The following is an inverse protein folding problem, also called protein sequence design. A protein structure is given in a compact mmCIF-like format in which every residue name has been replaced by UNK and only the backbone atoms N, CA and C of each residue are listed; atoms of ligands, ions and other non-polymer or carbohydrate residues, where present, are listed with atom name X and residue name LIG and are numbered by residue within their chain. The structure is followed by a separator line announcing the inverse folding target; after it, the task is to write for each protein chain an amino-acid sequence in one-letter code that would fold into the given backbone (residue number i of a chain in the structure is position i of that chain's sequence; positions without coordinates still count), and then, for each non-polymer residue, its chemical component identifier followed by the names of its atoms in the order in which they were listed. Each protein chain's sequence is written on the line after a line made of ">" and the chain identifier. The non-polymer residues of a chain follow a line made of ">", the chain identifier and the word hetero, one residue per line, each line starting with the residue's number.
data_IF_181904475675
#
_entry.id   IF_181904475675
#
_cell.length_a   1.000
_cell.length_b   1.000
_cell.length_c   1.000
_cell.angle_alpha   90.00
_cell.angle_beta   90.00
_cell.angle_gamma   90.00
#
_symmetry.space_group_name_H-M   'P 1'
#
loop_
_entity.id
_entity.type
_entity.pdbx_description
1 polymer ?
#
# COMPACT_ATOMS: atom_id res chain seq x y z
N UNK A 1 -16.75 6.49 -6.81
CA UNK A 1 -17.41 7.63 -6.41
C UNK A 1 -16.63 9.19 -6.53
N UNK A 2 -17.33 10.31 -6.66
CA UNK A 2 -16.53 11.57 -6.92
C UNK A 2 -15.58 11.84 -5.55
N UNK A 3 -14.78 13.00 -5.83
CA UNK A 3 -13.84 13.63 -5.27
C UNK A 3 -14.64 14.29 -3.86
N UNK A 4 -15.31 15.01 -4.73
CA UNK A 4 -16.17 16.14 -3.65
C UNK A 4 -16.74 15.37 -2.76
N UNK A 5 -17.46 14.21 -3.33
CA UNK A 5 -18.41 12.91 -2.24
C UNK A 5 -17.51 12.38 -1.34
N UNK A 6 -16.27 11.79 -1.60
CA UNK A 6 -15.17 11.50 -0.85
C UNK A 6 -15.15 12.11 0.07
N UNK A 7 -14.81 13.37 0.06
CA UNK A 7 -14.03 14.72 0.93
C UNK A 7 -15.29 15.13 1.93
N UNK A 8 -16.51 14.65 1.10
CA UNK A 8 -17.61 15.29 2.78
C UNK A 8 -18.10 14.23 3.23
N UNK A 9 -17.57 12.61 2.75
CA UNK A 9 -17.92 11.52 3.59
C UNK A 9 -16.55 11.35 4.88
N UNK A 10 -15.30 11.71 4.04
CA UNK A 10 -14.28 12.08 5.27
C UNK A 10 -14.24 13.18 6.02
N UNK A 11 -14.89 14.05 5.66
CA UNK A 11 -15.16 15.00 6.76
C UNK A 11 -16.33 14.75 7.84
N UNK A 12 -17.54 13.57 7.49
CA UNK A 12 -18.51 13.29 8.95
C UNK A 12 -17.34 12.28 9.51
N UNK A 13 -16.97 11.32 8.88
CA UNK A 13 -16.01 10.47 9.37
C UNK A 13 -15.22 11.00 10.67
N UNK A 14 -14.01 11.77 10.19
CA UNK A 14 -13.02 12.79 11.10
C UNK A 14 -13.78 13.10 12.29
N UNK A 15 -15.13 13.88 12.31
CA UNK A 15 -16.07 14.33 13.68
C UNK A 15 -16.54 13.22 14.06
N UNK A 16 -16.55 12.05 13.64
CA UNK A 16 -16.97 10.84 14.58
C UNK A 16 -15.62 10.43 15.51
N UNK A 17 -14.30 9.84 14.56
CA UNK A 17 -13.57 9.97 14.71
C UNK A 17 -13.28 10.34 16.05
N UNK A 18 -12.84 12.10 15.69
CA UNK A 18 -12.38 12.91 17.40
C UNK A 18 -13.62 12.47 18.65
N UNK A 19 -15.24 12.39 17.97
CA UNK A 19 -15.79 11.99 19.43
C UNK A 19 -15.33 11.00 19.63
N UNK A 20 -15.31 9.69 19.26
CA UNK A 20 -15.02 8.52 20.02
C UNK A 20 -13.74 8.12 20.72
N UNK A 21 -12.91 9.87 20.60
CA UNK A 21 -11.45 9.38 21.30
C UNK A 21 -10.42 9.53 20.44
N UNK A 22 -10.36 9.31 19.73
CA UNK A 22 -9.16 9.54 18.68
C UNK A 22 -8.50 10.79 18.30
N UNK A 23 -7.24 10.65 18.53
CA UNK A 23 -6.14 12.03 18.47
C UNK A 23 -5.95 12.13 17.21
N UNK A 24 -5.39 13.35 17.03
CA UNK A 24 -4.58 13.35 15.55
C UNK A 24 -4.86 12.92 14.75
N UNK A 25 -6.28 12.97 14.37
CA UNK A 25 -7.08 12.80 13.30
C UNK A 25 -6.47 14.03 12.25
N UNK A 26 -6.49 13.61 11.08
CA UNK A 26 -6.22 15.26 9.83
C UNK A 26 -6.75 14.51 8.74
N UNK A 27 -7.44 15.28 8.20
CA UNK A 27 -7.99 15.46 7.00
C UNK A 27 -7.33 15.59 6.07
N UNK A 28 -6.74 15.07 4.91
CA UNK A 28 -5.46 15.14 3.78
C UNK A 28 -6.73 15.31 1.94
N UNK A 29 -7.05 16.40 2.41
CA UNK A 29 -8.56 16.11 1.48
C UNK A 29 -8.10 16.49 -0.30
N UNK A 30 -7.18 17.12 -0.50
CA UNK A 30 -6.12 17.97 -1.86
C UNK A 30 -5.31 16.87 -2.07
N UNK A 31 -5.27 15.69 -1.86
CA UNK A 31 -4.78 14.55 -2.60
C UNK A 31 -5.54 13.67 -3.64
N UNK A 32 -4.68 13.07 -4.74
CA UNK A 32 -5.27 12.36 -5.68
C UNK A 32 -6.43 11.41 -5.00
N UNK A 33 -6.22 10.56 -3.80
CA UNK A 33 -7.12 10.06 -3.23
C UNK A 33 -6.97 10.83 -2.10
N UNK A 34 -8.63 11.32 -2.09
CA UNK A 34 -8.55 11.92 0.00
C UNK A 34 -9.02 10.74 1.46
N UNK A 35 -7.84 11.55 2.06
CA UNK A 35 -7.26 10.15 3.30
C UNK A 35 -7.81 11.20 4.54
N UNK A 36 -7.58 10.33 5.42
CA UNK A 36 -8.11 10.87 6.97
C UNK A 36 -6.41 10.09 7.23
N UNK A 37 -5.92 10.76 7.61
CA UNK A 37 -4.41 10.25 8.61
C UNK A 37 -4.68 10.30 9.91
N UNK A 38 -4.73 9.10 10.86
CA UNK A 38 -4.74 9.23 12.29
C UNK A 38 -3.60 8.50 12.99
N UNK A 39 -3.15 9.09 14.22
CA UNK A 39 -2.53 8.12 15.33
C UNK A 39 -2.81 7.87 16.33
N UNK A 40 -3.12 6.57 16.94
CA UNK A 40 -3.40 5.96 17.92
C UNK A 40 -2.31 5.89 18.76
N UNK A 41 -1.94 7.09 20.15
CA UNK A 41 -1.34 6.67 20.98
C UNK A 41 -2.10 5.70 22.02
N UNK A 42 -1.39 4.63 22.16
CA UNK A 42 -1.76 3.36 23.34
C UNK A 42 -0.69 4.14 24.65
N UNK A 43 -1.28 4.29 25.85
CA UNK A 43 -0.16 4.32 26.60
C UNK A 43 -0.82 2.73 27.43
N UNK A 44 0.40 2.33 27.58
CA UNK A 44 2.27 2.88 27.56
C UNK A 44 2.36 2.94 25.81
N UNK A 45 2.89 4.40 25.60
CA UNK A 45 3.25 4.91 24.07
C UNK A 45 4.13 4.01 23.44
N UNK A 46 4.87 2.76 24.08
CA UNK A 46 5.59 1.71 23.02
C UNK A 46 5.43 1.19 22.10
N UNK A 47 3.77 1.67 22.10
CA UNK A 47 2.66 0.77 20.86
C UNK A 47 2.09 2.19 20.00
N UNK A 48 2.48 2.89 19.20
CA UNK A 48 2.09 3.70 18.28
C UNK A 48 1.68 3.35 16.89
N UNK A 49 0.28 3.17 16.35
CA UNK A 49 0.25 3.33 15.18
C UNK A 49 -0.72 4.33 14.15
N UNK A 50 0.09 4.42 12.89
CA UNK A 50 -0.77 5.40 12.03
C UNK A 50 -1.93 4.56 11.34
N UNK A 51 -2.99 5.24 10.71
CA UNK A 51 -4.26 4.61 10.00
C UNK A 51 -4.42 5.66 9.11
N UNK A 52 -4.42 5.49 7.34
CA UNK A 52 -4.74 5.95 6.52
C UNK A 52 -5.86 5.33 6.25
N UNK A 53 -6.83 5.93 6.34
CA UNK A 53 -8.03 5.39 5.99
C UNK A 53 -9.05 6.72 4.73
N UNK A 54 -9.60 5.96 3.59
CA UNK A 54 -10.06 6.38 2.72
C UNK A 54 -11.33 5.69 2.45
N UNK A 55 -11.96 6.51 1.43
CA UNK A 55 -13.36 6.03 1.08
C UNK A 55 -13.43 5.32 -0.55
N UNK A 56 -13.67 4.12 -0.59
CA UNK A 56 -14.18 3.40 -1.50
C UNK A 56 -12.85 3.96 -2.69
N UNK A 57 -11.80 3.47 -2.66
CA UNK A 57 -10.70 3.61 -3.79
C UNK A 57 -10.24 1.98 -4.51
N UNK A 58 -11.22 1.44 -4.92
CA UNK A 58 -10.76 0.10 -5.38
C UNK A 58 -9.60 -0.34 -6.30
N UNK A 59 -8.57 0.60 -6.63
CA UNK A 59 -7.32 0.44 -6.51
C UNK A 59 -6.41 -0.16 -5.37
N UNK A 60 -6.69 0.79 -4.29
CA UNK A 60 -5.63 0.10 -3.33
C UNK A 60 -6.38 -1.22 -2.90
N UNK A 61 -7.11 -1.73 -3.04
CA UNK A 61 -7.53 -2.98 -2.61
C UNK A 61 -7.22 -3.92 -3.96
N UNK A 62 -7.24 -3.56 -5.56
CA UNK A 62 -6.63 -4.22 -6.04
C UNK A 62 -4.73 -4.09 -6.24
N UNK A 63 -4.06 -3.42 -5.73
CA UNK A 63 -2.59 -3.65 -5.45
C UNK A 63 -2.48 -4.02 -4.05
N UNK A 64 -3.32 -4.34 -3.64
CA UNK A 64 -3.00 -5.59 -2.52
C UNK A 64 -3.13 -6.98 -2.84
N UNK A 65 -3.99 -7.47 -3.26
CA UNK A 65 -4.50 -8.21 -4.38
C UNK A 65 -3.23 -8.83 -4.83
N UNK A 66 -3.18 -7.63 -6.32
CA UNK A 66 -2.01 -7.78 -7.02
C UNK A 66 -0.80 -8.76 -6.50
N UNK A 67 -0.04 -7.89 -5.29
CA UNK A 67 0.98 -8.16 -4.76
C UNK A 67 0.86 -9.57 -4.21
N UNK A 68 -0.40 -10.00 -3.25
CA UNK A 68 -0.85 -10.68 -2.51
C UNK A 68 -0.87 -12.21 -3.97
N UNK A 69 -1.39 -12.34 -5.04
CA UNK A 69 -1.17 -13.19 -6.27
C UNK A 69 0.16 -13.32 -6.38
N UNK A 70 1.46 -12.76 -7.08
CA UNK A 70 2.66 -12.76 -6.68
C UNK A 70 3.16 -13.54 -5.99
N UNK A 71 2.91 -13.48 -4.30
CA UNK A 71 3.63 -13.74 -3.36
C UNK A 71 3.09 -15.44 -3.77
N UNK A 72 1.76 -15.47 -4.53
CA UNK A 72 1.35 -16.81 -4.14
C UNK A 72 1.53 -17.74 -5.37
N UNK A 73 1.85 -17.07 -6.56
CA UNK A 73 2.34 -18.00 -7.57
C UNK A 73 3.99 -18.03 -8.04
N UNK A 74 4.90 -18.33 -6.82
CA UNK A 74 5.89 -18.77 -6.88
C UNK A 74 5.92 -19.77 -6.40
N UNK A 75 6.15 -20.70 -7.69
CA UNK A 75 6.44 -22.18 -8.21
C UNK A 75 6.79 -22.77 -7.30
N UNK A 76 8.31 -22.17 -6.77
CA UNK A 76 9.27 -23.20 -6.33
C UNK A 76 9.47 -23.13 -4.45
N UNK A 77 7.91 -22.31 -4.02
CA UNK A 77 7.70 -21.85 -2.50
C UNK A 77 9.23 -21.35 -1.88
N UNK A 78 10.02 -20.71 -2.70
CA UNK A 78 11.37 -19.92 -1.89
C UNK A 78 10.99 -18.85 -1.88
N UNK A 79 10.06 -18.29 -1.49
CA UNK A 79 9.77 -17.05 -0.80
C UNK A 79 10.86 -15.81 -1.24
N UNK A 80 10.89 -15.94 -2.08
CA UNK A 80 11.83 -14.84 -3.10
C UNK A 80 11.57 -13.65 -3.30
N UNK A 81 10.08 -13.62 -3.52
CA UNK A 81 8.76 -12.63 -3.89
C UNK A 81 9.03 -11.35 -2.14
N UNK A 82 8.58 -12.41 -1.65
CA UNK A 82 8.50 -11.74 0.23
C UNK A 82 9.82 -11.44 0.51
N UNK A 83 10.75 -12.24 0.25
CA UNK A 83 12.51 -11.90 0.88
C UNK A 83 12.91 -10.73 -0.05
N UNK A 84 12.61 -10.66 -1.47
CA UNK A 84 13.22 -8.94 -2.00
C UNK A 84 12.30 -7.99 -1.55
N UNK A 85 11.31 -8.14 -1.44
CA UNK A 85 10.02 -6.92 -0.69
C UNK A 85 10.51 -6.77 0.29
N UNK A 86 10.61 -7.73 1.65
CA UNK A 86 10.81 -7.37 2.75
C UNK A 86 12.33 -6.33 3.00
N UNK A 87 13.29 -6.87 1.94
CA UNK A 87 14.34 -6.34 2.28
C UNK A 87 14.43 -5.01 1.79
N UNK A 88 13.73 -5.19 0.67
CA UNK A 88 13.88 -3.33 0.00
C UNK A 88 12.86 -2.44 0.70
N UNK A 89 11.87 -2.94 1.08
CA UNK A 89 11.20 -2.11 1.87
C UNK A 89 12.06 -1.63 3.36
N UNK A 90 12.74 -2.33 3.37
CA UNK A 90 14.10 -2.45 4.77
C UNK A 90 14.89 -1.12 4.05
N UNK A 91 15.50 -1.03 3.31
CA UNK A 91 16.47 -0.21 2.38
C UNK A 91 15.90 1.22 1.77
N UNK A 92 14.34 0.94 1.68
CA UNK A 92 13.83 2.04 1.43
C UNK A 92 13.42 3.07 2.88
N UNK A 93 13.53 2.26 3.86
CA UNK A 93 12.78 2.95 5.07
C UNK A 93 14.64 3.56 5.75
N UNK A 94 15.45 3.03 5.31
CA UNK A 94 16.73 3.46 5.64
C UNK A 94 17.27 4.17 4.66
N UNK A 95 17.23 4.96 3.31
CA UNK A 95 16.98 5.84 2.37
C UNK A 95 16.04 7.02 2.43
N UNK A 96 14.86 6.70 3.05
CA UNK A 96 14.14 7.83 2.76
C UNK A 96 13.17 7.31 1.27
N UNK A 97 13.66 6.83 0.49
CA UNK A 97 12.95 6.60 -1.08
C UNK A 97 11.60 6.08 -1.31
N UNK A 98 11.06 5.95 -0.68
CA UNK A 98 9.72 6.03 -0.49
C UNK A 98 8.57 6.98 -0.34
N UNK A 99 8.96 8.16 -0.12
CA UNK A 99 8.47 9.26 -0.22
C UNK A 99 7.87 10.44 -1.15
N UNK A 100 6.55 9.88 -1.64
CA UNK A 100 6.13 10.21 -3.05
C UNK A 100 5.95 11.40 -2.89
N UNK A 101 5.59 12.31 -2.02
CA UNK A 101 5.70 13.42 -1.62
C UNK A 101 6.32 14.66 -2.09
N UNK A 102 7.80 13.74 -1.98
CA UNK A 102 9.25 14.33 -2.70
C UNK A 102 9.56 14.15 -3.80
N UNK A 103 8.91 12.99 -4.64
CA UNK A 103 9.06 12.70 -5.89
C UNK A 103 9.44 11.57 -5.99
N UNK A 104 9.99 10.81 -5.04
CA UNK A 104 10.20 9.37 -4.94
C UNK A 104 9.17 8.80 -5.33
N UNK A 105 9.63 7.23 -5.46
CA UNK A 105 8.35 6.59 -5.75
C UNK A 105 7.47 5.85 -4.61
N UNK A 106 6.27 5.95 -4.50
CA UNK A 106 5.13 4.62 -3.62
C UNK A 106 6.26 3.07 -2.98
N UNK A 107 6.17 2.86 -1.79
CA UNK A 107 6.66 1.36 -1.61
C UNK A 107 5.98 0.76 -2.87
N UNK A 108 4.63 0.62 -3.00
CA UNK A 108 3.97 -0.38 -4.08
C UNK A 108 5.18 -0.16 -5.61
N UNK A 109 5.06 0.84 -5.95
CA UNK A 109 5.99 0.95 -7.25
C UNK A 109 7.38 0.25 -7.47
N UNK A 110 7.82 0.51 -5.91
CA UNK A 110 9.41 -0.17 -5.64
C UNK A 110 8.64 -1.73 -5.91
N UNK A 111 7.53 -2.09 -5.54
CA UNK A 111 7.48 -3.45 -5.73
C UNK A 111 6.89 -3.86 -6.51
N UNK A 112 6.66 -3.58 -7.80
CA UNK A 112 6.52 -3.74 -9.09
C UNK A 112 7.72 -3.56 -9.48
N UNK A 113 8.82 -2.88 -9.03
CA UNK A 113 9.70 -3.11 -9.92
C UNK A 113 10.90 -4.92 -9.58
N UNK A 114 10.58 -4.87 -8.78
CA UNK A 114 10.85 -6.09 -8.21
C UNK A 114 10.43 -7.48 -8.91
N UNK A 115 9.06 -6.86 -8.85
CA UNK A 115 7.97 -8.18 -9.76
C UNK A 115 8.61 -8.11 -11.12
N UNK A 116 8.48 -6.74 -12.08
CA UNK A 116 9.20 -7.02 -13.20
C UNK A 116 10.86 -7.17 -13.78
N UNK A 117 11.71 -7.25 -12.43
CA UNK A 117 12.65 -7.78 -12.32
C UNK A 117 12.62 -9.06 -12.39
N UNK A 118 12.10 -9.78 -11.33
CA UNK A 118 11.79 -11.27 -11.42
C UNK A 118 10.98 -11.82 -12.84
N UNK A 119 10.26 -11.37 -13.38
CA UNK A 119 9.80 -11.70 -14.37
C UNK A 119 10.59 -11.74 -15.87
N UNK A 120 11.64 -10.87 -15.88
CA UNK A 120 12.38 -10.36 -16.98
C UNK A 120 13.77 -11.32 -16.83
N UNK A 121 13.78 -12.19 -15.09
CA UNK A 121 15.12 -13.57 -15.42
C UNK A 121 14.86 -13.65 -16.55
N UNK A 122 16.39 -14.20 -17.08
CA UNK A 122 16.49 -15.28 -17.94
C UNK A 122 15.87 -16.86 -18.33
N UNK A 123 15.79 -17.12 -17.25
CA UNK A 123 14.32 -17.65 -16.83
C UNK A 123 13.38 -17.10 -16.16
N UNK A 124 12.07 -16.70 -16.12
CA UNK A 124 11.08 -16.23 -15.53
C UNK A 124 10.69 -16.99 -14.10
N UNK A 125 10.96 -16.12 -13.26
CA UNK A 125 10.67 -16.42 -11.63
C UNK A 125 9.00 -16.35 -11.64
N UNK A 126 8.31 -15.28 -12.18
CA UNK A 126 7.62 -15.04 -11.71
C UNK A 126 6.90 -14.89 -13.30
N UNK A 127 5.21 -15.47 -13.07
CA UNK A 127 4.09 -15.58 -14.50
C UNK A 127 4.07 -14.07 -14.96
N UNK A 128 3.06 -13.41 -16.00
CA UNK A 128 2.67 -12.63 -16.26
C UNK A 128 1.52 -11.82 -15.30
N UNK A 129 0.81 -10.83 -15.04
CA UNK A 129 -0.32 -10.90 -13.96
C UNK A 129 -1.29 -11.55 -14.83
N UNK A 130 -2.50 -12.27 -14.03
CA UNK A 130 -3.65 -12.93 -15.45
C UNK A 130 -2.98 -13.41 -16.30
N UNK A 131 -2.13 -14.08 -16.08
CA UNK A 131 -1.85 -15.40 -16.95
C UNK A 131 -2.80 -16.35 -16.55
N UNK A 132 -3.82 -16.39 -16.81
CA UNK A 132 -4.26 -18.05 -16.36
C UNK A 132 -4.41 -18.82 -17.87
N UNK A 133 -3.81 -20.02 -17.78
CA UNK A 133 -3.25 -20.61 -18.87
C UNK A 133 -3.84 -20.27 -20.51
N UNK A 134 -3.04 -19.79 -20.74
CA UNK A 134 -3.13 -19.88 -22.39
C UNK A 134 -2.08 -21.19 -23.03
N UNK A 135 -2.59 -21.96 -22.69
CA UNK A 135 -2.33 -23.22 -23.26
C UNK A 135 -3.18 -23.64 -24.21
N UNK A 136 -3.05 -24.20 -25.60
CA UNK A 136 -3.47 -24.64 -26.85
C UNK A 136 -4.84 -25.86 -26.12
#
# INVERSE_FOLDING_TARGET
>A
MSKITAKRHLKKLEKVLRKQGLKDVELIGDARVPIIQTKRHETPTWWCYCCDINVSDPHGALASEVVRWYVEQEQDKQDRVRALVLTLKEWLAHTGMHNAKVGYLFTYGWVICVVCFLQTRPVPILPAFGSEHSGP
#
